data_IF_304282206701
#
_entry.id   IF_304282206701
#
_cell.length_a   1.000
_cell.length_b   1.000
_cell.length_c   1.000
_cell.angle_alpha   90.00
_cell.angle_beta   90.00
_cell.angle_gamma   90.00
#
_symmetry.space_group_name_H-M   'P 1'
#
loop_
_entity.id
_entity.type
_entity.pdbx_description
1 polymer ?
#
# COMPACT_ATOMS: atom_id res chain seq x y z
N UNK A 1 4.68 27.53 0.25
CA UNK A 1 4.65 27.53 1.28
C UNK A 1 4.06 28.29 2.14
N UNK A 2 2.92 28.70 2.93
CA UNK A 2 2.24 29.60 3.61
C UNK A 2 3.32 30.04 4.63
N UNK A 3 3.29 30.93 5.37
CA UNK A 3 4.17 31.64 6.52
C UNK A 3 3.72 30.55 7.72
N UNK A 4 2.26 30.21 8.00
CA UNK A 4 1.88 29.54 9.32
C UNK A 4 2.68 27.96 9.20
N UNK A 5 2.48 27.27 8.15
CA UNK A 5 3.07 25.69 7.90
C UNK A 5 4.77 26.43 8.24
N UNK A 6 5.22 27.23 7.91
CA UNK A 6 6.98 27.52 7.56
C UNK A 6 7.10 27.58 9.24
N UNK A 7 6.60 28.50 10.06
CA UNK A 7 6.99 28.31 11.44
C UNK A 7 6.12 27.24 11.76
N UNK A 8 5.91 25.92 11.85
CA UNK A 8 5.04 24.75 12.47
C UNK A 8 6.45 24.14 11.69
N UNK A 9 6.49 23.72 10.76
CA UNK A 9 7.81 22.93 10.18
C UNK A 9 9.47 23.50 11.04
N UNK A 10 9.45 24.93 11.17
CA UNK A 10 10.66 25.34 11.65
C UNK A 10 10.96 25.28 13.26
N UNK A 11 9.32 24.70 14.17
CA UNK A 11 9.76 24.63 15.29
C UNK A 11 9.93 23.21 15.48
N UNK A 12 9.34 21.94 14.47
CA UNK A 12 9.95 20.83 14.59
C UNK A 12 10.77 20.40 14.12
N UNK A 13 11.55 21.24 13.96
CA UNK A 13 12.78 21.01 12.99
C UNK A 13 13.98 21.74 14.09
N UNK A 14 13.49 22.57 14.53
CA UNK A 14 14.54 23.58 15.52
C UNK A 14 15.36 24.15 14.59
N UNK A 15 15.38 24.40 13.37
CA UNK A 15 16.58 25.13 12.31
C UNK A 15 15.77 25.86 10.75
N UNK A 16 15.71 27.38 10.81
CA UNK A 16 15.36 28.21 10.28
C UNK A 16 15.10 27.04 8.51
N UNK A 17 14.45 27.65 7.36
CA UNK A 17 14.12 26.95 6.42
C UNK A 17 14.35 27.21 5.42
N UNK A 18 15.31 27.45 4.74
CA UNK A 18 16.40 28.52 3.51
C UNK A 18 15.85 28.27 2.52
N UNK A 19 15.42 26.75 1.47
CA UNK A 19 15.05 26.14 0.78
C UNK A 19 13.57 25.04 0.47
N UNK A 20 12.66 25.34 -0.07
CA UNK A 20 11.39 24.56 0.02
C UNK A 20 10.90 24.66 -1.32
N UNK A 21 9.67 23.51 -1.90
CA UNK A 21 9.35 23.40 -2.98
C UNK A 21 7.51 23.57 -2.41
N UNK A 22 7.32 23.90 -3.57
CA UNK A 22 5.35 23.71 -3.18
C UNK A 22 4.71 23.04 -3.31
N UNK A 23 4.43 22.22 -2.84
CA UNK A 23 3.99 20.98 -1.90
C UNK A 23 4.45 19.83 -1.73
N UNK A 24 4.43 18.68 -2.56
CA UNK A 24 5.84 17.44 -2.27
C UNK A 24 7.06 18.08 -2.90
N UNK A 25 7.96 17.63 -1.88
CA UNK A 25 9.46 17.73 -2.48
C UNK A 25 10.74 17.87 -1.11
N UNK A 26 11.98 18.10 -1.44
CA UNK A 26 12.93 18.15 -0.77
C UNK A 26 12.32 19.87 -0.30
N UNK A 27 12.73 19.82 1.63
CA UNK A 27 13.38 20.97 1.90
C UNK A 27 14.74 20.96 2.65
N UNK A 28 15.23 22.42 2.98
CA UNK A 28 16.55 22.23 3.19
C UNK A 28 16.53 23.57 4.04
N UNK A 29 17.26 23.44 5.32
CA UNK A 29 17.48 23.93 6.26
C UNK A 29 19.00 25.31 6.24
N UNK A 30 19.60 25.86 7.11
CA UNK A 30 19.88 26.90 7.52
C UNK A 30 21.52 26.17 7.42
N UNK A 31 21.49 25.02 8.47
CA UNK A 31 22.37 24.40 8.80
C UNK A 31 22.74 23.02 7.62
N UNK A 32 21.92 23.08 6.65
CA UNK A 32 22.20 21.89 5.46
C UNK A 32 21.35 20.96 5.64
N UNK A 33 20.66 20.59 6.74
CA UNK A 33 19.99 19.32 6.86
C UNK A 33 18.82 19.22 5.63
N UNK A 34 18.38 17.95 5.43
CA UNK A 34 17.40 17.78 4.18
C UNK A 34 16.58 16.80 4.81
N UNK A 35 14.92 17.39 4.60
CA UNK A 35 13.60 16.64 4.86
C UNK A 35 13.04 16.85 3.74
N UNK A 36 12.10 15.79 3.89
CA UNK A 36 10.89 15.65 2.91
C UNK A 36 9.40 16.69 3.37
N UNK A 37 8.59 16.58 2.63
CA UNK A 37 7.36 17.39 2.87
C UNK A 37 6.40 17.17 2.10
N UNK A 38 5.17 16.24 2.47
CA UNK A 38 4.37 16.37 1.53
C UNK A 38 3.48 17.55 2.14
N UNK A 39 2.84 18.69 1.40
CA UNK A 39 2.00 19.59 1.64
C UNK A 39 1.08 19.58 0.51
N UNK A 40 -0.71 20.16 0.91
CA UNK A 40 -1.62 20.58 0.19
C UNK A 40 -2.43 20.92 0.80
N UNK A 41 -3.70 20.72 0.07
CA UNK A 41 -5.04 21.13 0.64
C UNK A 41 -5.62 19.63 1.92
N UNK A 42 -5.84 20.88 2.87
CA UNK A 42 -6.28 19.11 4.04
C UNK A 42 -7.08 18.24 3.50
N UNK A 43 -6.08 17.06 4.45
CA UNK A 43 -7.15 15.76 4.04
C UNK A 43 -6.31 14.83 5.29
N UNK A 44 -6.89 14.13 6.18
CA UNK A 44 -6.20 12.83 7.22
C UNK A 44 -5.34 11.95 6.32
N UNK A 45 -5.41 11.99 5.37
CA UNK A 45 -4.41 11.26 4.20
C UNK A 45 -2.77 11.20 4.60
N UNK A 46 -2.39 12.57 5.12
CA UNK A 46 -1.25 13.00 5.89
C UNK A 46 -0.83 12.04 6.88
N UNK A 47 -2.11 12.35 7.85
CA UNK A 47 -1.91 11.60 9.66
C UNK A 47 -2.01 10.06 9.13
N UNK A 48 -3.18 9.14 8.53
CA UNK A 48 -2.80 8.08 8.53
C UNK A 48 -1.76 7.59 8.07
N UNK A 49 -1.13 8.10 6.68
CA UNK A 49 0.61 7.95 6.25
C UNK A 49 1.84 7.93 7.35
N UNK A 50 1.40 8.81 8.22
CA UNK A 50 2.36 9.02 8.99
C UNK A 50 1.60 7.89 10.67
N UNK A 51 0.44 7.38 10.16
CA UNK A 51 0.58 6.11 11.43
C UNK A 51 1.06 4.83 11.21
N UNK A 52 0.48 4.91 9.35
CA UNK A 52 1.47 3.52 8.37
C UNK A 52 2.56 3.29 9.19
N UNK A 53 3.32 4.60 8.42
CA UNK A 53 4.82 4.65 8.66
C UNK A 53 5.24 3.84 10.21
N UNK A 54 4.45 4.86 11.45
CA UNK A 54 4.91 4.32 12.80
C UNK A 54 4.67 2.76 12.88
N UNK A 55 3.54 2.32 12.53
CA UNK A 55 3.32 1.22 12.10
C UNK A 55 4.15 0.13 11.84
N UNK A 56 4.47 0.19 10.82
CA UNK A 56 5.19 -0.50 10.11
C UNK A 56 7.07 -0.25 10.88
N UNK A 57 7.26 0.49 11.58
CA UNK A 57 8.63 0.94 12.36
C UNK A 57 8.76 0.31 13.29
N UNK A 58 7.33 0.00 14.41
CA UNK A 58 7.23 -0.71 15.16
C UNK A 58 7.53 -1.82 15.03
N UNK A 59 7.49 -2.50 14.38
CA UNK A 59 7.93 -3.68 14.10
C UNK A 59 9.25 -4.38 14.37
N UNK A 60 10.51 -3.50 13.74
CA UNK A 60 11.50 -3.53 14.19
C UNK A 60 12.15 -4.36 12.78
N UNK A 61 11.25 -4.15 11.97
CA UNK A 61 11.98 -5.36 10.38
C UNK A 61 12.17 -4.47 9.64
N UNK A 62 11.09 -3.43 9.18
CA UNK A 62 11.86 -2.14 8.07
C UNK A 62 11.87 -0.97 8.57
N UNK A 63 12.63 0.28 8.01
CA UNK A 63 12.91 0.90 8.33
C UNK A 63 11.94 1.97 7.63
N UNK A 64 11.48 2.69 8.09
CA UNK A 64 10.56 3.84 7.34
C UNK A 64 11.64 5.13 7.63
N UNK A 65 10.78 6.41 6.97
CA UNK A 65 11.42 7.72 7.13
C UNK A 65 10.80 8.03 8.44
N UNK A 66 11.90 8.79 9.48
CA UNK A 66 11.82 9.25 10.57
C UNK A 66 10.21 10.32 11.11
N UNK A 67 9.10 10.80 11.11
CA UNK A 67 7.75 11.34 10.88
C UNK A 67 8.16 12.71 12.15
N UNK A 68 8.33 13.73 11.71
CA UNK A 68 9.34 15.24 12.47
C UNK A 68 8.11 15.30 12.71
N UNK A 69 6.76 16.06 11.83
CA UNK A 69 5.94 16.71 12.09
C UNK A 69 4.35 16.35 11.43
N UNK A 70 3.56 16.02 11.75
CA UNK A 70 2.14 15.71 11.05
C UNK A 70 0.70 16.64 11.55
N UNK A 71 0.22 17.03 10.26
CA UNK A 71 -1.12 17.62 10.30
C UNK A 71 -2.06 17.27 9.23
N UNK A 72 -2.90 17.73 9.06
CA UNK A 72 -4.46 17.74 7.82
C UNK A 72 -3.54 17.87 6.58
N UNK A 73 -2.68 18.78 6.80
CA UNK A 73 -2.06 20.24 5.27
C UNK A 73 -0.62 19.72 5.28
N UNK A 74 0.30 18.67 6.01
CA UNK A 74 1.27 18.10 6.00
C UNK A 74 1.65 17.13 6.47
N UNK A 75 2.73 16.87 6.11
CA UNK A 75 3.63 15.31 6.66
C UNK A 75 5.23 15.90 6.01
N UNK A 76 5.45 16.40 7.21
CA UNK A 76 7.32 16.09 7.76
C UNK A 76 8.04 14.78 7.79
N UNK A 77 8.83 14.46 6.95
CA UNK A 77 9.67 13.29 7.05
C UNK A 77 11.31 13.66 6.86
N UNK A 78 12.18 12.84 7.33
CA UNK A 78 13.61 12.63 7.39
C UNK A 78 13.76 12.68 5.83
N UNK A 79 15.07 13.16 5.05
CA UNK A 79 14.88 13.14 3.89
C UNK A 79 15.75 12.00 3.98
N UNK A 80 15.00 10.48 3.33
CA UNK A 80 16.50 9.57 2.76
C UNK A 80 16.82 9.68 1.12
N UNK A 81 18.18 9.75 1.08
CA UNK A 81 18.70 9.49 -0.48
C UNK A 81 18.80 8.19 -0.89
N UNK A 82 17.97 8.53 -2.27
CA UNK A 82 17.62 7.18 -2.58
C UNK A 82 19.47 6.49 -3.72
N UNK A 83 19.44 5.67 -3.50
CA UNK A 83 21.09 5.01 -3.81
C UNK A 83 20.83 3.80 -5.28
N UNK A 84 21.65 2.77 -5.35
CA UNK A 84 21.67 1.56 -5.86
C UNK A 84 21.76 0.87 -5.04
N UNK A 85 20.83 -0.85 -4.51
CA UNK A 85 21.07 -1.91 -4.00
C UNK A 85 22.08 -2.60 -4.15
N UNK A 86 22.78 -3.33 -3.11
CA UNK A 86 23.63 -4.67 -3.11
C UNK A 86 23.26 -5.95 -3.98
N UNK A 87 24.04 -6.47 -4.43
CA UNK A 87 23.70 -7.83 -5.06
C UNK A 87 22.44 -8.30 -4.26
N UNK A 88 22.67 -8.61 -2.97
CA UNK A 88 21.36 -9.71 -1.64
C UNK A 88 20.57 -8.22 -1.52
N UNK A 89 20.21 -7.20 -1.92
CA UNK A 89 18.70 -6.22 -1.23
C UNK A 89 17.41 -6.82 -1.39
N UNK A 90 17.53 -7.05 -3.19
CA UNK A 90 16.04 -7.79 -3.20
C UNK A 90 15.97 -9.19 -2.70
N UNK A 91 16.80 -9.80 -2.08
CA UNK A 91 16.80 -11.20 -1.07
C UNK A 91 16.23 -10.63 0.27
N UNK A 92 17.09 -9.93 0.46
CA UNK A 92 17.00 -9.52 2.12
C UNK A 92 16.07 -8.86 2.25
N UNK A 93 15.00 -8.11 1.04
CA UNK A 93 13.87 -7.43 0.99
C UNK A 93 12.89 -8.64 0.98
N UNK A 94 13.05 -9.76 0.15
CA UNK A 94 12.11 -10.57 0.22
C UNK A 94 11.68 -11.08 1.68
N UNK A 95 13.37 -11.42 2.34
CA UNK A 95 12.77 -12.47 3.76
C UNK A 95 12.16 -11.24 4.69
N UNK A 96 12.85 -10.17 4.95
CA UNK A 96 12.14 -9.30 5.59
C UNK A 96 10.57 -8.80 5.05
N UNK A 97 10.07 -8.62 4.53
CA UNK A 97 8.39 -9.02 3.78
C UNK A 97 8.11 -10.38 4.75
N UNK A 98 8.33 -11.67 4.21
CA UNK A 98 7.84 -12.59 4.71
C UNK A 98 8.16 -12.90 6.68
N UNK A 99 8.96 -12.08 6.68
CA UNK A 99 9.08 -11.81 8.55
C UNK A 99 7.94 -10.82 9.32
N UNK A 100 7.63 -9.65 8.22
CA UNK A 100 6.46 -8.64 8.38
C UNK A 100 5.05 -9.58 8.05
N UNK A 101 5.09 -10.87 7.17
CA UNK A 101 3.86 -11.37 6.92
C UNK A 101 3.82 -12.19 8.17
N UNK A 102 4.87 -12.70 8.99
CA UNK A 102 4.13 -13.59 10.23
C UNK A 102 3.45 -12.39 11.68
N UNK A 103 3.79 -10.64 11.61
CA UNK A 103 3.08 -9.99 12.40
C UNK A 103 1.41 -10.46 12.34
N UNK A 104 1.15 -10.94 13.20
CA UNK A 104 -0.56 -11.46 13.04
C UNK A 104 -1.32 -10.63 14.29
N UNK A 105 -2.82 -10.35 13.78
CA UNK A 105 -3.24 -9.89 14.46
C UNK A 105 -4.91 -10.76 14.88
N UNK A 106 -5.62 -10.46 16.00
CA UNK A 106 -6.79 -11.13 15.93
C UNK A 106 -8.19 -11.32 14.53
N UNK A 107 -7.99 -10.16 14.23
CA UNK A 107 -8.83 -9.59 12.93
C UNK A 107 -8.05 -8.89 11.74
N UNK A 108 -9.13 -8.85 10.65
CA UNK A 108 -8.89 -8.31 9.57
C UNK A 108 -9.14 -6.99 9.60
N UNK A 109 -8.41 -5.81 8.49
CA UNK A 109 -9.18 -4.37 8.71
C UNK A 109 -8.13 -3.84 9.78
N UNK A 110 -8.50 -2.58 10.20
CA UNK A 110 -7.20 -1.73 10.64
C UNK A 110 -8.02 -0.98 11.52
N UNK A 111 -7.51 -0.37 12.69
CA UNK A 111 -8.38 0.73 13.94
C UNK A 111 -9.10 1.77 13.85
N UNK A 112 -8.92 2.20 11.83
CA UNK A 112 -9.43 3.08 11.18
C UNK A 112 -9.09 2.93 9.80
N UNK A 113 -9.95 3.82 9.13
CA UNK A 113 -10.26 3.86 7.49
C UNK A 113 -8.80 4.48 7.51
N UNK A 114 -7.92 4.64 6.27
CA UNK A 114 -6.93 5.25 5.66
C UNK A 114 -7.35 5.18 4.18
N UNK A 115 -5.73 6.07 3.52
CA UNK A 115 -5.79 6.08 2.42
C UNK A 115 -5.26 4.62 1.47
N UNK A 116 -5.22 4.62 0.37
CA UNK A 116 -4.37 4.41 -0.93
C UNK A 116 -4.83 5.41 -2.03
N UNK A 117 -3.51 6.17 -2.01
CA UNK A 117 -3.17 6.91 -3.10
C UNK A 117 -4.61 7.97 -2.64
N UNK A 118 -5.49 8.66 -3.01
CA UNK A 118 -6.77 9.66 -2.92
C UNK A 118 -7.74 8.89 -2.65
N UNK A 119 -7.81 7.58 -2.56
CA UNK A 119 -9.13 6.99 -2.58
C UNK A 119 -8.76 6.45 -1.05
N UNK A 120 -10.17 6.60 -0.35
CA UNK A 120 -10.36 6.07 0.98
C UNK A 120 -9.92 4.46 1.02
N UNK A 121 -9.59 3.75 1.89
CA UNK A 121 -9.22 2.56 1.82
C UNK A 121 -10.19 1.95 3.32
N UNK A 122 -11.49 1.27 3.22
CA UNK A 122 -12.10 1.07 3.76
C UNK A 122 -11.38 -0.37 4.74
N UNK A 123 -11.15 0.26 5.99
CA UNK A 123 -10.34 -0.95 6.68
C UNK A 123 -11.64 -1.26 7.88
N UNK A 124 -12.57 -0.92 8.32
CA UNK A 124 -12.93 -1.42 9.46
C UNK A 124 -14.26 -2.52 9.30
N UNK A 125 -14.10 -4.09 10.13
CA UNK A 125 -14.57 -4.88 10.01
C UNK A 125 -16.09 -4.73 10.22
N UNK A 126 -17.12 -5.57 9.84
CA UNK A 126 -18.54 -6.00 10.51
C UNK A 126 -19.14 -7.40 10.36
N UNK A 127 -19.36 -7.49 11.90
CA UNK A 127 -19.88 -8.95 11.39
C UNK A 127 -18.59 -9.81 11.28
N UNK A 128 -19.21 -11.32 10.33
CA UNK A 128 -17.92 -11.97 9.62
C UNK A 128 -16.74 -11.70 9.32
N UNK A 129 -16.31 -10.30 8.87
CA UNK A 129 -15.60 -9.57 7.98
C UNK A 129 -14.25 -9.53 8.84
N UNK A 130 -14.37 -9.51 10.17
CA UNK A 130 -13.65 -9.86 11.46
C UNK A 130 -12.89 -11.11 11.20
N UNK A 131 -13.52 -12.01 10.74
CA UNK A 131 -12.95 -13.40 10.86
C UNK A 131 -12.54 -14.14 9.66
N UNK A 132 -13.02 -14.12 8.89
CA UNK A 132 -13.09 -14.38 7.25
C UNK A 132 -12.66 -13.16 6.28
N UNK A 133 -11.95 -13.80 5.95
CA UNK A 133 -10.55 -12.73 4.44
C UNK A 133 -11.60 -12.97 3.49
N UNK A 134 -12.54 -13.40 2.82
CA UNK A 134 -13.41 -13.59 1.48
C UNK A 134 -14.04 -12.16 1.77
N UNK A 135 -15.29 -12.88 2.98
CA UNK A 135 -16.08 -11.47 3.05
C UNK A 135 -15.47 -10.07 3.02
N UNK A 136 -14.49 -9.86 4.38
CA UNK A 136 -13.56 -8.85 4.16
C UNK A 136 -12.80 -8.08 2.98
N UNK A 137 -12.39 -9.26 2.20
CA UNK A 137 -11.74 -8.55 1.13
C UNK A 137 -12.59 -8.08 -0.47
N UNK A 138 -13.77 -8.84 -0.34
CA UNK A 138 -14.62 -8.61 -1.16
C UNK A 138 -15.56 -7.36 -1.07
N UNK A 139 -15.93 -7.48 0.58
CA UNK A 139 -16.87 -6.02 0.46
C UNK A 139 -16.06 -5.00 0.92
N UNK A 140 -15.07 -4.93 1.55
CA UNK A 140 -13.61 -3.65 1.45
C UNK A 140 -13.18 -3.46 0.58
N UNK A 141 -12.81 -4.21 0.16
CA UNK A 141 -11.79 -3.97 -1.32
C UNK A 141 -12.42 -4.12 -2.39
N UNK A 142 -12.45 -5.00 -2.96
CA UNK A 142 -13.52 -5.16 -4.41
C UNK A 142 -14.62 -4.66 -4.83
N UNK A 143 -15.65 -4.53 -4.04
CA UNK A 143 -17.02 -4.24 -4.05
C UNK A 143 -16.94 -2.43 -3.66
N UNK A 144 -16.18 -1.83 -3.05
CA UNK A 144 -16.00 -0.27 -2.52
C UNK A 144 -15.67 -0.30 -3.85
N UNK A 145 -13.93 -0.70 -4.04
CA UNK A 145 -13.48 -0.13 -5.58
C UNK A 145 -14.19 -0.26 -6.81
N UNK A 146 -15.46 -1.36 -6.90
CA UNK A 146 -16.19 -1.37 -8.21
C UNK A 146 -17.34 -0.46 -7.94
N UNK A 147 -18.06 -0.22 -6.65
CA UNK A 147 -19.09 1.17 -6.62
C UNK A 147 -18.26 2.23 -7.13
N UNK A 148 -16.93 2.39 -6.33
CA UNK A 148 -16.53 3.86 -6.78
C UNK A 148 -16.39 4.10 -8.41
N UNK A 149 -15.86 2.70 -8.89
CA UNK A 149 -15.72 2.94 -10.03
C UNK A 149 -17.12 2.95 -11.02
N UNK A 150 -18.49 2.45 -10.66
CA UNK A 150 -19.92 3.52 -11.31
C UNK A 150 -20.29 4.55 -10.73
N UNK A 151 -19.75 5.33 -10.18
CA UNK A 151 -19.63 6.50 -9.22
C UNK A 151 -19.38 7.31 -10.24
N UNK A 152 -18.11 6.77 -10.95
CA UNK A 152 -17.07 7.75 -12.02
C UNK A 152 -17.01 7.72 -13.38
N UNK A 153 -18.35 6.08 -13.15
CA UNK A 153 -18.66 6.37 -14.60
C UNK A 153 -18.06 5.21 -15.84
N UNK A 154 -16.73 4.46 -14.74
CA UNK A 154 -16.06 3.36 -15.98
C UNK A 154 -16.81 1.97 -15.65
N UNK A 155 -17.87 1.99 -15.11
CA UNK A 155 -18.66 0.46 -14.76
C UNK A 155 -19.44 0.72 -16.10
N UNK A 156 -18.41 -0.30 -17.41
CA UNK A 156 -19.51 -0.69 -18.77
C UNK A 156 -20.11 -2.12 -18.03
N UNK A 157 -20.83 -1.69 -19.24
CA UNK A 157 -22.26 -3.58 -19.25
C UNK A 157 -21.32 -4.55 -19.20
N UNK A 158 -20.17 -4.67 -19.49
CA UNK A 158 -19.07 -5.79 -19.19
C UNK A 158 -18.50 -5.96 -17.71
N UNK A 159 -17.93 -4.73 -17.26
CA UNK A 159 -17.45 -5.14 -16.23
C UNK A 159 -19.11 -5.08 -15.02
N UNK A 160 -19.95 -4.45 -15.59
CA UNK A 160 -20.71 -5.02 -14.48
C UNK A 160 -21.29 -6.71 -14.38
N UNK A 161 -21.62 -7.04 -15.85
CA UNK A 161 -21.33 -8.24 -15.68
C UNK A 161 -20.85 -9.80 -14.97
N UNK A 162 -19.42 -9.26 -15.74
CA UNK A 162 -18.09 -10.19 -15.04
C UNK A 162 -18.27 -9.99 -13.59
N UNK A 163 -18.53 -8.45 -12.91
CA UNK A 163 -17.94 -8.62 -11.30
C UNK A 163 -19.12 -9.23 -9.91
N UNK A 164 -19.93 -9.06 -11.17
CA UNK A 164 -21.29 -9.85 -10.36
C UNK A 164 -21.13 -11.75 -10.86
N UNK A 165 -20.36 -11.81 -11.29
CA UNK A 165 -20.22 -13.10 -11.45
C UNK A 165 -18.88 -13.67 -10.92
N UNK A 166 -17.99 -12.99 -10.44
CA UNK A 166 -17.17 -12.48 -9.69
C UNK A 166 -17.21 -12.74 -8.52
N UNK A 167 -18.40 -11.91 -7.82
CA UNK A 167 -19.27 -11.91 -6.58
C UNK A 167 -19.54 -13.35 -6.30
N UNK A 168 -19.95 -13.77 -6.66
CA UNK A 168 -21.31 -15.39 -7.03
C UNK A 168 -19.56 -16.48 -6.81
N UNK A 169 -18.59 -16.08 -7.37
CA UNK A 169 -17.44 -17.53 -7.17
C UNK A 169 -15.92 -16.93 -6.33
N UNK A 170 -16.14 -15.89 -5.82
CA UNK A 170 -14.98 -15.18 -4.92
C UNK A 170 -14.51 -16.51 -3.54
N UNK A 171 -15.97 -17.04 -3.07
CA UNK A 171 -15.48 -18.04 -2.41
C UNK A 171 -14.68 -19.14 -2.58
N UNK A 172 -14.91 -19.86 -3.65
CA UNK A 172 -14.75 -20.99 -4.40
C UNK A 172 -13.25 -20.72 -4.97
N UNK A 173 -12.99 -19.43 -5.65
CA UNK A 173 -11.82 -19.05 -5.73
C UNK A 173 -10.54 -18.83 -5.07
N UNK A 174 -11.52 -18.37 -3.66
CA UNK A 174 -10.00 -17.84 -2.22
C UNK A 174 -10.27 -19.22 -1.24
N UNK A 175 -11.19 -20.10 -1.90
CA UNK A 175 -10.87 -21.48 -0.83
C UNK A 175 -9.16 -22.02 -1.00
N UNK A 176 -8.74 -22.84 0.71
CA UNK A 176 -7.51 -23.25 0.87
C UNK A 176 -6.73 -21.96 1.16
N UNK A 177 -7.09 -20.87 0.98
CA UNK A 177 -5.56 -19.85 1.23
C UNK A 177 -5.82 -19.20 2.63
N UNK A 178 -6.69 -19.48 3.62
CA UNK A 178 -7.23 -19.61 4.82
C UNK A 178 -6.07 -19.39 6.04
N UNK A 179 -6.20 -17.88 6.29
CA UNK A 179 -4.19 -17.94 6.97
C UNK A 179 -5.10 -16.77 7.83
N UNK A 180 -4.73 -16.41 9.53
CA UNK A 180 -4.41 -15.81 10.44
C UNK A 180 -4.08 -14.03 9.77
N UNK A 181 -5.05 -13.19 9.97
CA UNK A 181 -4.89 -11.77 9.25
C UNK A 181 -3.39 -11.25 9.99
N UNK A 182 -2.22 -10.66 8.46
CA UNK A 182 -0.60 -10.47 9.29
C UNK A 182 -1.15 -8.89 8.79
N UNK A 183 -0.04 -8.27 9.37
CA UNK A 183 0.26 -6.79 8.69
C UNK A 183 0.88 -7.04 7.37
N UNK A 184 0.07 -6.07 6.59
CA UNK A 184 0.14 -5.89 5.15
C UNK A 184 0.96 -4.70 5.18
N UNK A 185 1.84 -4.56 4.11
CA UNK A 185 2.01 -2.82 3.90
C UNK A 185 0.99 -2.08 2.79
N UNK A 186 0.28 -2.72 2.40
CA UNK A 186 -0.84 -2.48 1.52
C UNK A 186 -0.97 -1.54 -0.01
N UNK A 187 0.31 -1.13 0.08
CA UNK A 187 0.37 -0.61 -1.87
C UNK A 187 1.72 -0.96 -2.36
N UNK A 188 2.59 -1.97 -1.85
CA UNK A 188 4.07 -2.25 -1.99
C UNK A 188 4.44 -2.51 -3.75
N UNK A 189 5.02 -1.63 -4.24
CA UNK A 189 5.42 -1.85 -5.64
C UNK A 189 6.94 -0.71 -5.63
N UNK A 190 7.30 -0.78 -6.86
CA UNK A 190 8.63 -0.34 -7.30
C UNK A 190 9.02 1.10 -7.29
N UNK A 191 7.88 2.14 -6.73
CA UNK A 191 7.97 3.49 -6.90
C UNK A 191 7.49 3.81 -4.86
N UNK A 192 7.32 2.93 -4.25
CA UNK A 192 7.03 2.90 -2.68
C UNK A 192 8.35 2.67 -1.60
N UNK A 193 9.27 2.27 -2.36
CA UNK A 193 10.43 1.79 -1.45
C UNK A 193 11.70 2.75 -1.89
N UNK A 194 12.89 3.15 -0.96
CA UNK A 194 14.15 3.68 -1.52
C UNK A 194 14.83 2.28 -0.82
N UNK A 195 16.00 2.53 -1.26
CA UNK A 195 17.37 2.10 -1.09
C UNK A 195 18.25 3.34 -0.60
N UNK A 196 18.58 2.87 1.00
CA UNK A 196 19.28 3.98 1.48
C UNK A 196 20.45 4.14 0.20
N UNK A 197 20.85 5.53 0.34
CA UNK A 197 22.30 5.42 -0.28
C UNK A 197 23.79 5.62 0.70
N UNK A 198 22.97 5.57 1.68
CA UNK A 198 24.23 5.44 3.18
C UNK A 198 24.24 3.81 3.68
N UNK A 199 23.09 3.65 4.11
CA UNK A 199 22.87 1.80 4.84
C UNK A 199 22.88 0.88 3.78
N UNK A 200 22.60 1.35 2.12
CA UNK A 200 22.17 0.65 1.46
C UNK A 200 20.90 -0.90 2.07
N UNK A 201 20.21 0.07 2.96
CA UNK A 201 18.78 -0.81 3.57
C UNK A 201 17.73 -0.65 2.60
N UNK A 202 16.67 -1.44 2.70
CA UNK A 202 15.33 -0.83 2.09
C UNK A 202 14.68 -0.27 2.81
N UNK A 203 14.41 0.87 2.54
CA UNK A 203 13.12 2.25 3.22
C UNK A 203 12.04 2.11 2.42
N UNK A 204 10.97 1.61 3.37
CA UNK A 204 9.27 2.05 3.15
C UNK A 204 9.03 3.31 3.17
N UNK A 205 8.32 3.98 2.63
CA UNK A 205 7.30 4.87 2.12
C UNK A 205 6.45 4.93 1.55
N UNK A 206 5.43 5.81 1.92
CA UNK A 206 3.60 5.57 1.46
C UNK A 206 2.94 4.60 1.90
N UNK A 207 3.28 3.79 2.91
CA UNK A 207 2.32 2.49 2.88
C UNK A 207 0.43 3.07 3.08
N UNK A 208 0.16 1.57 2.71
CA UNK A 208 -1.54 1.94 2.99
C UNK A 208 -2.21 0.42 4.35
N UNK A 209 -1.00 0.43 4.92
CA UNK A 209 -1.24 -0.31 5.80
C UNK A 209 -2.43 -0.77 6.26
N UNK A 210 -2.86 -2.45 6.47
CA UNK A 210 -3.60 -2.79 6.90
C UNK A 210 -3.63 -4.15 7.65
N UNK A 211 -4.33 -5.28 8.54
CA UNK A 211 -4.18 -6.69 8.48
C UNK A 211 -5.70 -7.16 7.57
N UNK A 212 -4.06 -8.30 6.74
CA UNK A 212 -5.49 -9.06 5.80
C UNK A 212 -4.23 -10.38 5.13
N UNK A 213 -4.75 -10.80 3.97
CA UNK A 213 -3.87 -12.11 3.73
C UNK A 213 -2.58 -11.70 2.63
N UNK A 214 -1.69 -12.16 3.14
CA UNK A 214 -0.31 -11.97 2.58
C UNK A 214 -0.30 -11.96 1.11
N UNK A 215 -0.77 -12.85 0.43
CA UNK A 215 -1.09 -12.48 -0.84
C UNK A 215 -1.07 -11.51 -1.55
N UNK A 216 -1.92 -10.38 -1.05
CA UNK A 216 -2.08 -9.48 -1.24
C UNK A 216 -1.68 -8.39 -1.80
N UNK A 217 -0.42 -8.29 -0.91
CA UNK A 217 0.93 -7.49 -1.00
C UNK A 217 2.24 -8.26 -2.04
N UNK A 218 2.06 -9.36 -1.90
CA UNK A 218 2.68 -9.95 -3.25
C UNK A 218 1.73 -9.71 -4.62
N UNK A 219 1.07 -9.90 -4.46
CA UNK A 219 0.19 -9.61 -5.88
C UNK A 219 0.41 -7.85 -6.60
N UNK A 220 0.60 -7.13 -5.60
CA UNK A 220 0.70 -5.61 -5.83
C UNK A 220 2.38 -5.60 -6.16
N UNK A 221 3.20 -6.19 -5.49
CA UNK A 221 4.38 -6.59 -6.31
C UNK A 221 4.70 -6.70 -7.51
N UNK A 222 4.10 -7.52 -8.36
CA UNK A 222 3.96 -7.76 -9.61
C UNK A 222 3.10 -6.75 -10.55
N UNK A 223 2.33 -6.38 -9.73
CA UNK A 223 0.86 -5.64 -10.72
C UNK A 223 2.43 -4.53 -11.74
N UNK A 224 3.15 -3.46 -11.35
CA UNK A 224 4.03 -2.82 -12.42
C UNK A 224 5.35 -3.16 -12.43
N UNK A 225 5.65 -4.35 -13.28
CA UNK A 225 6.69 -4.68 -13.94
C UNK A 225 7.27 -5.75 -12.73
N UNK A 226 7.00 -5.90 -12.24
CA UNK A 226 7.08 -7.50 -10.45
C UNK A 226 8.98 -6.54 -10.02
N UNK A 227 8.93 -7.31 -9.17
CA UNK A 227 10.20 -7.11 -8.55
C UNK A 227 11.05 -8.12 -8.88
N UNK A 228 12.59 -8.25 -8.80
CA UNK A 228 13.69 -9.49 -9.27
C UNK A 228 12.92 -10.73 -8.94
N UNK A 229 13.01 -11.66 -9.71
CA UNK A 229 13.55 -13.49 -9.22
C UNK A 229 13.47 -13.67 -8.14
N UNK A 230 14.73 -12.85 -7.34
CA UNK A 230 15.47 -13.08 -6.48
C UNK A 230 14.92 -12.74 -4.88
N UNK A 231 13.99 -11.53 -5.30
CA UNK A 231 12.88 -11.43 -3.54
C UNK A 231 11.87 -12.95 -3.68
N UNK A 232 11.36 -13.10 -4.58
CA UNK A 232 10.22 -13.87 -4.98
C UNK A 232 10.71 -15.34 -4.05
N UNK A 233 12.02 -15.40 -4.71
CA UNK A 233 12.78 -16.97 -4.14
C UNK A 233 13.01 -16.90 -2.49
N UNK A 234 13.08 -15.35 -2.41
CA UNK A 234 13.81 -15.71 -0.97
C UNK A 234 12.75 -15.55 0.11
N UNK A 235 11.83 -14.51 -0.77
CA UNK A 235 10.29 -14.69 -0.17
C UNK A 235 9.33 -16.24 0.83
N UNK A 236 9.60 -17.08 -0.69
CA UNK A 236 8.92 -18.74 -0.03
C UNK A 236 10.25 -19.60 0.59
N UNK A 237 11.40 -19.04 0.18
CA UNK A 237 12.51 -19.81 0.86
C UNK A 237 11.82 -19.72 2.38
N UNK A 238 11.65 -17.95 3.27
CA UNK A 238 11.70 -17.69 4.43
C UNK A 238 9.96 -18.33 5.08
N UNK A 239 8.79 -18.01 3.86
CA UNK A 239 7.43 -18.20 4.33
C UNK A 239 6.75 -19.05 3.01
N UNK A 240 6.68 -20.10 2.59
CA UNK A 240 6.03 -20.91 1.72
C UNK A 240 4.30 -20.22 1.61
N UNK A 241 4.29 -20.19 0.44
CA UNK A 241 2.55 -19.63 0.00
C UNK A 241 2.11 -21.21 -0.10
N UNK A 242 0.77 -20.59 -0.13
CA UNK A 242 -0.32 -22.11 -0.04
C UNK A 242 -0.19 -22.25 -1.52
N UNK A 243 -0.42 -23.98 -2.02
CA UNK A 243 -0.88 -24.48 -3.57
C UNK A 243 -1.99 -23.24 -3.68
N UNK A 244 -2.20 -23.04 -5.14
CA UNK A 244 -3.16 -22.43 -5.87
C UNK A 244 -2.88 -20.99 -5.67
N UNK A 245 -1.54 -20.13 -5.08
CA UNK A 245 -1.67 -18.73 -4.94
C UNK A 245 -1.46 -17.70 -6.36
N UNK A 246 -1.28 -18.43 -6.77
CA UNK A 246 -1.17 -18.09 -8.51
C UNK A 246 -2.38 -18.34 -9.57
N UNK A 247 -3.10 -18.83 -8.76
CA UNK A 247 -5.10 -18.67 -9.72
C UNK A 247 -5.04 -17.34 -8.81
N UNK A 248 -5.29 -17.34 -7.64
CA UNK A 248 -5.72 -15.99 -6.55
C UNK A 248 -4.76 -14.93 -6.80
N UNK A 249 -3.99 -14.89 -7.45
CA UNK A 249 -3.21 -13.43 -7.83
C UNK A 249 -3.99 -12.54 -8.30
N UNK A 250 -4.57 -12.91 -9.27
CA UNK A 250 -5.28 -11.84 -10.02
C UNK A 250 -6.32 -11.26 -9.25
N UNK A 251 -6.86 -11.91 -8.77
CA UNK A 251 -8.09 -11.26 -7.58
C UNK A 251 -7.55 -10.13 -6.47
N UNK A 252 -6.38 -10.50 -6.22
CA UNK A 252 -5.71 -9.59 -5.33
C UNK A 252 -4.95 -8.00 -6.15
N UNK A 253 -4.71 -8.43 -7.68
CA UNK A 253 -4.38 -7.64 -8.38
C UNK A 253 -5.48 -6.85 -8.97
N UNK A 254 -6.97 -7.11 -9.07
CA UNK A 254 -8.06 -6.37 -9.54
C UNK A 254 -8.39 -5.53 -8.48
N UNK A 255 -8.09 -5.64 -7.62
CA UNK A 255 -8.52 -4.27 -5.98
C UNK A 255 -7.74 -2.89 -6.77
N UNK A 256 -5.75 -3.35 -6.66
CA UNK A 256 -5.20 -2.24 -7.14
C UNK A 256 -6.04 -1.36 -8.76
N UNK A 257 -5.98 -2.66 -9.67
CA UNK A 257 -6.41 -2.27 -10.51
C UNK A 257 -7.96 -1.44 -10.67
N UNK A 258 -8.71 -1.56 -9.91
CA UNK A 258 -9.48 -0.66 -9.82
C UNK A 258 -9.19 0.27 -8.70
N UNK A 259 -8.67 0.29 -8.32
CA UNK A 259 -8.25 1.64 -7.64
C UNK A 259 -7.72 2.79 -8.88
N UNK A 260 -6.50 2.11 -9.51
CA UNK A 260 -5.95 3.22 -10.27
C UNK A 260 -7.15 3.67 -11.31
N UNK A 261 -7.98 2.78 -11.72
CA UNK A 261 -9.39 3.40 -12.85
C UNK A 261 -9.81 4.49 -12.29
N UNK A 262 -10.14 4.06 -10.76
CA UNK A 262 -10.64 5.55 -10.11
C UNK A 262 -9.95 6.73 -9.57
N UNK A 263 -8.49 6.17 -10.17
CA UNK A 263 -7.53 7.33 -9.63
C UNK A 263 -7.13 8.17 -10.87
N UNK A 264 -7.08 7.09 -12.02
CA UNK A 264 -6.01 7.86 -13.25
C UNK A 264 -6.99 7.68 -14.38
N UNK A 265 -7.93 7.00 -13.99
CA UNK A 265 -9.06 6.73 -15.62
C UNK A 265 -9.27 5.29 -16.26
N UNK A 266 -9.69 5.57 -17.42
CA UNK A 266 -9.95 4.51 -18.18
C UNK A 266 -9.08 3.49 -18.78
N UNK A 267 -7.56 3.71 -18.37
CA UNK A 267 -6.22 3.33 -19.13
C UNK A 267 -6.40 2.01 -18.55
N UNK A 268 -7.09 1.71 -17.16
CA UNK A 268 -6.77 0.76 -16.79
C UNK A 268 -7.40 -0.37 -16.50
N UNK A 269 -9.17 0.05 -17.78
CA UNK A 269 -10.53 -0.91 -17.24
C UNK A 269 -10.28 -1.92 -18.05
N UNK A 270 -9.38 -1.74 -19.28
CA UNK A 270 -9.19 -3.22 -20.36
C UNK A 270 -8.29 -4.17 -19.20
N UNK A 271 -7.41 -4.11 -18.40
CA UNK A 271 -6.88 -5.23 -17.83
C UNK A 271 -7.29 -5.89 -17.00
N UNK A 272 -8.44 -4.77 -15.42
CA UNK A 272 -9.38 -4.92 -15.12
C UNK A 272 -10.57 -6.04 -15.29
N UNK A 273 -11.15 -5.62 -16.46
CA UNK A 273 -12.09 -6.21 -17.54
C UNK A 273 -10.91 -7.88 -17.93
N UNK A 274 -10.35 -8.26 -18.20
CA UNK A 274 -9.41 -9.37 -18.45
C UNK A 274 -9.21 -10.01 -17.37
N UNK A 275 -8.77 -9.47 -16.21
CA UNK A 275 -9.09 -10.55 -14.99
C UNK A 275 -9.99 -11.05 -14.58
N UNK A 276 -11.50 -10.12 -14.92
CA UNK A 276 -12.97 -10.75 -14.20
C UNK A 276 -13.29 -11.35 -14.97
N UNK A 277 -12.73 -11.23 -16.63
CA UNK A 277 -13.60 -12.22 -18.02
C UNK A 277 -12.72 -13.74 -17.56
N UNK A 278 -11.66 -13.68 -17.04
CA UNK A 278 -10.79 -15.09 -16.62
C UNK A 278 -11.65 -15.66 -15.53
N UNK A 279 -11.88 -15.13 -14.38
CA UNK A 279 -12.90 -15.57 -13.00
C UNK A 279 -14.10 -15.71 -13.52
N UNK A 280 -14.85 -15.63 -14.87
CA UNK A 280 -16.29 -15.36 -15.09
C UNK A 280 -16.41 -16.54 -16.04
N UNK A 281 -15.23 -16.74 -16.37
CA UNK A 281 -15.19 -17.91 -17.46
C UNK A 281 -15.19 -19.18 -16.70
N UNK A 282 -14.05 -19.56 -15.67
CA UNK A 282 -13.32 -20.63 -15.30
C UNK A 282 -15.38 -21.00 -13.83
#
# INVERSE_FOLDING_TARGET
>A
MNTNLKTVLETAIGDPITSAVSGTGKIRTKSGAEYFLKSGAPSESYVCEAEGLKELSETGIFRTPKVLSVGTDHLLTEYVPNGAGGNDFFEDFGRRLARLHRRRTAYFGFRRNNYIGLNPQINLPHGAERSDWTAFYLNKRLRYQYELAERNGYATTGLRRNFARLESKIADILQGCEEPPCLLYGDLWAGNFLCDAVSGEVVLIDPAVYYGHREADLAMTRLFGGFPPAFYRAYEQEYPLKPRWEYREGIYRLYHLLNHLNLFGSSYLPEANRILEKYASD
#
